data_IF_505160939185
#
_entry.id   IF_505160939185
#
_cell.length_a   1.000
_cell.length_b   1.000
_cell.length_c   1.000
_cell.angle_alpha   90.00
_cell.angle_beta   90.00
_cell.angle_gamma   90.00
#
_symmetry.space_group_name_H-M   'P 1'
#
loop_
_entity.id
_entity.type
_entity.pdbx_description
1 polymer ?
#
# COMPACT_ATOMS: atom_id res chain seq x y z
N UNK A 1 41.95 -1.42 -6.35
CA UNK A 1 40.75 -0.45 -6.67
C UNK A 1 39.98 -0.54 -5.96
N UNK A 2 39.64 0.97 -5.35
CA UNK A 2 38.46 1.15 -4.36
C UNK A 2 37.36 1.56 -5.12
N UNK A 3 36.18 0.53 -4.82
CA UNK A 3 35.37 0.68 -5.94
C UNK A 3 34.76 2.21 -5.84
N UNK A 4 33.94 3.20 -5.95
CA UNK A 4 33.90 4.45 -5.93
C UNK A 4 32.05 4.77 -5.32
N UNK A 5 32.51 4.80 -4.01
CA UNK A 5 30.55 5.00 -3.27
C UNK A 5 30.16 5.36 -4.34
N UNK A 6 29.05 4.86 -4.43
CA UNK A 6 28.09 6.06 -5.37
C UNK A 6 27.62 6.97 -4.11
N UNK A 7 27.91 8.37 -4.65
CA UNK A 7 27.41 9.03 -4.44
C UNK A 7 25.79 9.95 -4.43
N UNK A 8 24.92 9.84 -3.20
CA UNK A 8 23.28 9.78 -3.34
C UNK A 8 23.10 10.85 -4.34
N UNK A 9 22.59 10.67 -5.40
CA UNK A 9 21.84 11.61 -6.40
C UNK A 9 21.31 12.73 -5.22
N UNK A 10 21.29 13.55 -5.72
CA UNK A 10 20.51 14.99 -4.86
C UNK A 10 18.77 14.55 -4.94
N UNK A 11 18.47 14.69 -4.49
CA UNK A 11 16.82 14.08 -4.78
C UNK A 11 15.92 15.13 -5.28
N UNK A 12 16.37 14.83 -6.31
CA UNK A 12 15.31 16.07 -7.33
C UNK A 12 13.90 16.14 -6.87
N UNK A 13 13.90 17.34 -6.42
CA UNK A 13 12.46 17.08 -5.81
C UNK A 13 11.50 16.97 -6.19
N UNK A 14 10.32 15.43 -5.94
CA UNK A 14 9.72 14.70 -6.70
C UNK A 14 8.13 15.42 -6.02
N UNK A 15 8.26 16.21 -7.02
CA UNK A 15 6.98 16.98 -6.90
C UNK A 15 6.36 17.50 -8.50
N UNK A 16 5.00 16.87 -8.09
CA UNK A 16 3.85 18.03 -9.23
C UNK A 16 3.93 19.38 -9.59
N UNK A 17 3.88 20.25 -10.58
CA UNK A 17 3.14 20.99 -10.40
C UNK A 17 1.48 21.44 -11.07
N UNK A 18 1.07 22.56 -11.08
CA UNK A 18 -0.54 22.66 -11.08
C UNK A 18 -0.58 22.69 -12.73
N UNK A 19 0.44 23.00 -13.41
CA UNK A 19 0.40 23.38 -14.90
C UNK A 19 0.66 21.62 -15.39
N UNK A 20 1.41 20.80 -14.68
CA UNK A 20 1.61 19.37 -14.90
C UNK A 20 0.86 18.75 -14.92
N UNK A 21 -0.16 18.88 -13.68
CA UNK A 21 -1.03 18.19 -13.54
C UNK A 21 -2.08 18.63 -14.32
N UNK A 22 -2.69 20.12 -14.75
CA UNK A 22 -3.48 19.90 -16.04
C UNK A 22 -3.41 19.48 -16.85
N UNK A 23 -2.00 19.77 -17.53
CA UNK A 23 -1.68 19.17 -18.64
C UNK A 23 -2.44 17.80 -19.03
N UNK A 24 -1.89 16.64 -17.77
CA UNK A 24 -2.19 15.29 -17.79
C UNK A 24 -4.05 15.36 -17.69
N UNK A 25 -4.08 15.57 -16.95
CA UNK A 25 -6.10 15.31 -17.04
C UNK A 25 -6.45 16.14 -18.06
N UNK A 26 -6.25 16.97 -18.86
CA UNK A 26 -6.82 17.01 -20.11
C UNK A 26 -6.39 16.63 -21.14
N UNK A 27 -5.24 15.85 -21.14
CA UNK A 27 -5.03 14.68 -22.65
C UNK A 27 -5.35 13.48 -22.21
N UNK A 28 -5.39 13.02 -21.06
CA UNK A 28 -6.05 11.42 -20.58
C UNK A 28 -6.82 11.60 -19.98
N UNK A 29 -7.81 12.29 -19.44
CA UNK A 29 -9.43 12.04 -19.33
C UNK A 29 -10.25 12.37 -20.34
N UNK A 30 -11.06 11.70 -21.23
CA UNK A 30 -11.89 12.52 -22.38
C UNK A 30 -12.82 12.86 -21.86
N UNK A 31 -13.70 12.90 -20.53
CA UNK A 31 -14.62 13.71 -20.49
C UNK A 31 -14.45 14.66 -19.76
N UNK A 32 -13.25 14.58 -19.34
CA UNK A 32 -12.53 16.33 -18.69
C UNK A 32 -11.55 17.05 -19.43
N UNK A 33 -11.50 17.03 -21.29
CA UNK A 33 -10.42 18.07 -21.84
C UNK A 33 -10.95 19.45 -21.79
N UNK A 34 -11.83 20.10 -20.99
CA UNK A 34 -12.51 21.36 -20.44
C UNK A 34 -12.39 21.73 -18.67
N UNK A 35 -12.03 20.50 -18.07
CA UNK A 35 -12.03 20.60 -16.77
C UNK A 35 -10.68 21.52 -15.93
N UNK A 36 -11.02 21.70 -15.13
CA UNK A 36 -10.18 22.93 -14.68
C UNK A 36 -9.86 22.13 -12.96
N UNK A 37 -8.52 21.95 -12.92
CA UNK A 37 -7.79 21.63 -11.12
C UNK A 37 -7.94 22.73 -10.29
N UNK A 38 -9.16 22.16 -9.65
CA UNK A 38 -9.35 23.55 -8.41
C UNK A 38 -8.43 23.21 -7.21
N UNK A 39 -7.80 22.42 -6.71
CA UNK A 39 -7.08 21.76 -6.02
C UNK A 39 -6.28 20.57 -6.10
N UNK A 40 -4.79 20.44 -5.49
CA UNK A 40 -4.24 19.48 -6.14
C UNK A 40 -3.70 19.37 -4.57
N UNK A 41 -4.08 18.48 -3.65
CA UNK A 41 -3.81 17.71 -2.30
C UNK A 41 -2.82 16.53 -2.45
N UNK A 42 -1.15 16.64 -1.54
CA UNK A 42 -0.52 15.69 -1.71
C UNK A 42 -0.72 14.84 -0.49
N UNK A 43 -0.87 13.67 -0.98
CA UNK A 43 -1.63 12.52 0.17
C UNK A 43 0.13 12.13 0.98
N UNK A 44 -0.19 12.22 2.54
CA UNK A 44 1.06 12.15 3.12
C UNK A 44 0.46 11.02 4.02
N UNK A 45 0.66 9.75 3.16
CA UNK A 45 0.38 8.24 3.92
C UNK A 45 0.99 8.08 5.29
N UNK A 46 0.29 8.14 6.52
CA UNK A 46 0.32 8.07 7.89
C UNK A 46 0.58 6.74 8.21
N UNK A 47 -0.02 5.87 7.67
CA UNK A 47 -0.42 4.31 7.06
C UNK A 47 1.41 3.28 6.44
N UNK A 48 1.05 2.76 6.38
CA UNK A 48 2.56 1.66 6.03
C UNK A 48 3.05 2.10 4.23
N UNK A 49 1.77 2.27 3.86
CA UNK A 49 1.91 2.66 1.89
C UNK A 49 2.99 3.68 1.50
N UNK A 50 3.52 4.49 2.52
CA UNK A 50 4.55 5.23 1.91
C UNK A 50 5.56 5.21 1.14
N UNK A 51 6.12 5.17 0.49
CA UNK A 51 7.70 5.20 -0.06
C UNK A 51 8.01 6.73 -0.46
N UNK A 52 9.74 6.57 -0.29
CA UNK A 52 10.26 7.59 -0.58
C UNK A 52 10.40 7.19 -2.54
N UNK A 53 10.21 6.56 -3.34
CA UNK A 53 10.13 6.99 -4.87
C UNK A 53 9.12 7.29 -5.32
N UNK A 54 8.10 7.20 -4.55
CA UNK A 54 6.90 7.66 -5.56
C UNK A 54 6.31 8.82 -4.53
N UNK A 55 5.04 9.52 -5.49
CA UNK A 55 4.05 10.46 -4.46
C UNK A 55 2.59 10.86 -5.44
N UNK A 56 2.29 10.70 -4.42
CA UNK A 56 0.39 10.25 -4.41
C UNK A 56 -0.14 11.52 -4.05
N UNK A 57 -1.09 11.91 -5.14
CA UNK A 57 -2.22 13.56 -5.06
C UNK A 57 -2.90 13.34 -5.18
N UNK A 58 -4.63 13.89 -4.61
CA UNK A 58 -5.60 13.83 -4.67
C UNK A 58 -5.92 15.08 -5.45
N UNK A 59 -6.37 15.21 -6.64
CA UNK A 59 -6.89 16.11 -8.10
C UNK A 59 -8.12 16.89 -8.05
N UNK A 60 -8.89 17.67 -7.37
CA UNK A 60 -10.46 18.03 -7.77
C UNK A 60 -10.52 18.53 -8.77
N UNK A 61 -11.12 18.07 -9.76
CA UNK A 61 -11.93 18.65 -10.87
C UNK A 61 -13.24 19.32 -11.04
N UNK A 62 -13.06 20.75 -11.68
CA UNK A 62 -14.37 20.95 -11.73
C UNK A 62 -14.72 21.09 -13.31
N UNK A 63 -15.46 20.75 -14.06
CA UNK A 63 -16.25 20.33 -15.01
C UNK A 63 -17.21 21.29 -15.53
N UNK A 64 -17.13 22.28 -16.50
CA UNK A 64 -17.72 23.54 -17.22
C UNK A 64 -19.20 22.98 -17.47
N UNK A 65 -18.97 21.76 -18.00
CA UNK A 65 -19.96 20.97 -18.59
C UNK A 65 -21.21 20.36 -17.86
N UNK A 66 -20.91 20.45 -16.79
CA UNK A 66 -21.60 20.29 -15.09
C UNK A 66 -21.78 21.13 -14.30
N UNK A 67 -22.76 22.06 -14.58
CA UNK A 67 -22.79 23.28 -13.78
C UNK A 67 -23.46 22.92 -12.45
N UNK A 68 -22.79 22.84 -11.41
CA UNK A 68 -24.08 22.63 -9.85
C UNK A 68 -25.05 22.78 -9.81
N UNK A 69 -26.12 22.24 -9.84
CA UNK A 69 -27.42 22.65 -9.86
C UNK A 69 -27.26 24.33 -9.19
N UNK A 70 -27.69 25.38 -10.15
CA UNK A 70 -27.77 26.55 -10.06
C UNK A 70 -28.59 27.38 -8.55
N UNK A 71 -29.05 26.73 -7.47
CA UNK A 71 -29.69 27.19 -6.55
C UNK A 71 -28.80 27.73 -5.73
N UNK A 72 -27.32 27.62 -4.88
CA UNK A 72 -26.69 28.84 -4.30
C UNK A 72 -25.26 29.31 -4.68
N UNK A 73 -25.19 30.58 -4.42
CA UNK A 73 -23.78 31.49 -4.98
C UNK A 73 -23.06 31.09 -5.25
N UNK A 74 -22.44 31.15 -6.18
CA UNK A 74 -22.22 29.90 -7.24
C UNK A 74 -20.12 30.13 -6.89
N UNK A 75 -19.84 29.62 -5.65
CA UNK A 75 -18.81 29.04 -5.80
C UNK A 75 -18.36 27.85 -6.46
N UNK A 76 -17.58 27.71 -7.16
CA UNK A 76 -17.01 26.55 -8.39
C UNK A 76 -16.63 25.45 -7.19
N UNK A 77 -17.96 24.68 -7.20
CA UNK A 77 -17.90 23.15 -6.25
C UNK A 77 -17.06 21.91 -7.28
N UNK A 78 -15.95 21.67 -6.59
CA UNK A 78 -15.44 20.80 -7.61
C UNK A 78 -16.61 19.21 -7.59
N UNK A 79 -16.45 19.11 -8.92
CA UNK A 79 -17.70 17.58 -9.31
C UNK A 79 -16.95 16.52 -9.06
N UNK A 80 -15.67 16.36 -8.97
CA UNK A 80 -15.16 15.11 -8.04
C UNK A 80 -13.30 14.88 -8.10
N UNK A 81 -12.93 14.16 -7.78
CA UNK A 81 -11.17 13.88 -7.92
C UNK A 81 -11.05 12.32 -8.56
N UNK A 82 -9.44 12.51 -8.55
CA UNK A 82 -8.62 11.59 -9.18
C UNK A 82 -7.50 11.21 -8.30
N UNK A 83 -6.67 10.39 -8.60
CA UNK A 83 -4.98 10.24 -7.81
C UNK A 83 -4.57 9.87 -8.98
N UNK A 84 -3.34 10.83 -8.44
CA UNK A 84 -2.03 10.91 -9.80
C UNK A 84 -1.12 10.52 -8.66
N UNK A 85 -0.28 8.97 -9.17
CA UNK A 85 0.73 9.00 -8.46
C UNK A 85 2.28 9.54 -9.69
N UNK A 86 3.28 9.89 -9.42
CA UNK A 86 4.42 10.27 -10.55
C UNK A 86 5.46 8.63 -9.62
N UNK A 87 6.06 8.83 -10.29
CA UNK A 87 7.58 8.18 -10.43
C UNK A 87 8.59 8.65 -11.27
N UNK A 88 9.82 8.55 -10.64
CA UNK A 88 11.22 9.05 -11.58
C UNK A 88 11.14 7.50 -12.73
N UNK A 89 12.14 8.79 -14.00
CA UNK A 89 12.05 7.26 -14.83
C UNK A 89 12.72 5.91 -14.40
N UNK A 90 14.13 6.01 -13.68
CA UNK A 90 14.71 4.85 -13.26
C UNK A 90 14.81 5.18 -12.12
N UNK A 91 14.65 4.14 -11.37
CA UNK A 91 14.63 3.95 -9.97
C UNK A 91 15.92 3.81 -10.01
N UNK A 92 16.78 4.09 -8.29
CA UNK A 92 18.33 3.56 -8.17
C UNK A 92 17.98 2.01 -8.42
N UNK A 93 19.30 1.65 -8.70
CA UNK A 93 19.26 0.01 -8.41
C UNK A 93 19.53 -0.55 -6.70
N UNK A 94 18.57 -1.04 -6.26
CA UNK A 94 18.82 -1.96 -5.31
C UNK A 94 18.32 -3.61 -4.79
N UNK A 95 19.30 -3.73 -3.97
CA UNK A 95 18.86 -5.47 -3.45
C UNK A 95 17.26 -5.45 -3.52
N UNK A 96 17.15 -4.85 -3.22
CA UNK A 96 15.24 -4.71 -2.99
C UNK A 96 14.54 -3.47 -3.64
N UNK A 97 13.49 -3.78 -4.41
CA UNK A 97 12.87 -2.29 -5.40
C UNK A 97 11.40 -2.19 -4.95
N UNK A 98 10.93 -1.23 -4.57
CA UNK A 98 9.53 -0.71 -4.91
C UNK A 98 8.93 -1.24 -6.35
N UNK A 99 7.82 -1.77 -6.49
CA UNK A 99 7.16 -2.21 -7.39
C UNK A 99 7.18 -0.70 -8.26
N UNK A 100 7.66 -1.20 -9.79
CA UNK A 100 7.41 0.20 -10.47
C UNK A 100 5.88 0.09 -10.57
N UNK A 101 5.33 1.60 -11.54
CA UNK A 101 4.43 2.25 -12.33
C UNK A 101 3.63 0.89 -12.96
N UNK A 102 4.54 0.65 -14.02
CA UNK A 102 4.13 -0.31 -15.18
C UNK A 102 3.81 -1.55 -14.01
N UNK A 103 3.95 -1.95 -13.25
CA UNK A 103 3.88 -3.51 -12.58
C UNK A 103 2.71 -3.23 -11.83
N UNK A 104 2.56 -1.72 -11.13
CA UNK A 104 1.52 -1.47 -10.18
C UNK A 104 0.31 -1.13 -10.84
N UNK A 105 0.21 -0.96 -12.38
CA UNK A 105 -0.56 -0.62 -13.63
C UNK A 105 -1.07 -2.18 -13.70
N UNK A 106 -0.43 -2.92 -14.07
CA UNK A 106 -0.37 -4.66 -14.45
C UNK A 106 -1.48 -5.41 -12.83
N UNK A 107 -0.99 -4.95 -11.87
CA UNK A 107 -1.98 -5.47 -10.73
C UNK A 107 -2.98 -4.62 -10.96
N UNK A 108 -3.40 -3.43 -10.97
CA UNK A 108 -4.48 -3.05 -10.69
C UNK A 108 -5.76 -3.54 -11.44
N UNK A 109 -4.91 -3.67 -13.02
CA UNK A 109 -6.28 -4.01 -14.18
C UNK A 109 -6.23 -5.39 -13.55
N UNK A 110 -5.84 -6.30 -13.21
CA UNK A 110 -5.71 -8.05 -12.66
C UNK A 110 -6.77 -7.56 -11.58
N UNK A 111 -6.58 -6.78 -10.69
CA UNK A 111 -7.72 -6.59 -9.27
C UNK A 111 -9.32 -6.16 -9.74
N UNK A 112 -8.98 -4.89 -10.77
CA UNK A 112 -10.17 -4.65 -11.49
C UNK A 112 -10.99 -5.83 -12.11
N UNK A 113 -10.14 -6.71 -12.94
CA UNK A 113 -10.84 -7.57 -14.06
C UNK A 113 -11.33 -8.43 -13.00
N UNK A 114 -10.70 -9.51 -11.95
CA UNK A 114 -10.94 -10.11 -11.56
C UNK A 114 -12.10 -10.00 -10.11
N UNK A 115 -11.84 -8.90 -9.23
CA UNK A 115 -12.93 -8.69 -8.29
C UNK A 115 -13.99 -7.88 -8.27
N UNK A 116 -14.63 -7.19 -7.33
CA UNK A 116 -15.40 -6.59 -7.00
C UNK A 116 -15.25 -4.95 -6.18
N UNK A 117 -13.96 -4.77 -6.21
CA UNK A 117 -12.54 -3.73 -5.41
C UNK A 117 -13.28 -3.03 -6.25
N UNK A 118 -13.27 -1.46 -5.55
CA UNK A 118 -14.22 -0.37 -6.08
C UNK A 118 -12.67 0.50 -7.07
N UNK A 119 -12.16 0.21 -7.93
CA UNK A 119 -10.96 0.11 -8.73
C UNK A 119 -11.16 0.94 -9.86
N UNK A 120 -10.64 2.11 -9.88
CA UNK A 120 -11.39 2.97 -11.31
C UNK A 120 -10.38 2.25 -12.30
N UNK A 121 -10.72 2.49 -13.89
CA UNK A 121 -9.28 2.17 -14.66
C UNK A 121 -8.24 3.24 -14.43
N UNK A 122 -6.91 3.20 -14.31
CA UNK A 122 -6.01 3.68 -14.43
C UNK A 122 -5.48 3.57 -15.45
N UNK A 123 -4.87 4.64 -15.80
CA UNK A 123 -4.14 4.97 -17.18
C UNK A 123 -2.44 5.80 -17.34
N UNK A 124 -1.73 4.84 -17.64
CA UNK A 124 0.03 4.86 -17.29
C UNK A 124 0.67 5.62 -18.43
N UNK A 125 1.22 6.43 -18.03
CA UNK A 125 2.20 7.00 -19.14
C UNK A 125 4.11 6.67 -18.75
N UNK A 126 4.82 6.32 -19.72
CA UNK A 126 6.19 6.56 -19.27
C UNK A 126 6.74 6.87 -20.18
N UNK A 127 6.25 7.74 -21.24
CA UNK A 127 6.90 8.67 -22.27
C UNK A 127 7.88 9.41 -22.28
N UNK A 128 7.21 9.91 -21.04
CA UNK A 128 8.18 11.78 -20.74
C UNK A 128 7.89 12.40 -21.31
N UNK A 129 6.93 12.47 -22.15
CA UNK A 129 6.51 13.24 -23.31
C UNK A 129 5.68 15.05 -22.81
N UNK A 130 5.04 14.51 -21.45
CA UNK A 130 4.36 15.81 -20.95
C UNK A 130 5.09 16.02 -20.05
N UNK A 131 5.98 15.87 -19.14
CA UNK A 131 6.52 16.07 -17.58
C UNK A 131 7.58 14.77 -17.94
N UNK A 132 8.42 15.03 -16.59
CA UNK A 132 9.98 14.47 -16.50
C UNK A 132 9.48 13.52 -15.67
N UNK A 133 8.42 12.69 -15.55
CA UNK A 133 8.45 11.47 -14.52
C UNK A 133 7.27 10.48 -15.16
N UNK A 134 7.39 9.64 -14.67
CA UNK A 134 6.18 8.43 -15.16
C UNK A 134 5.01 8.91 -14.00
N UNK A 135 3.30 8.82 -15.11
CA UNK A 135 2.49 8.81 -13.73
C UNK A 135 1.61 7.37 -14.50
N UNK A 136 1.29 7.47 -12.82
CA UNK A 136 -0.13 6.91 -12.87
C UNK A 136 -1.26 7.85 -12.60
N UNK A 137 -2.67 7.60 -13.55
CA UNK A 137 -3.89 8.32 -13.00
C UNK A 137 -4.69 7.44 -12.99
N UNK A 138 -5.30 7.43 -11.71
CA UNK A 138 -6.96 7.40 -11.81
C UNK A 138 -7.93 7.56 -12.80
N UNK A 139 -8.89 7.28 -12.92
CA UNK A 139 -10.33 7.25 -12.95
C UNK A 139 -11.04 8.29 -12.20
N UNK A 140 -11.65 8.87 -12.50
CA UNK A 140 -12.47 9.97 -11.44
C UNK A 140 -13.39 9.63 -10.70
N UNK A 141 -13.56 9.70 -10.00
CA UNK A 141 -14.71 9.33 -8.67
C UNK A 141 -15.27 10.52 -8.47
N UNK A 142 -16.37 9.97 -7.75
CA UNK A 142 -17.85 10.70 -7.79
C UNK A 142 -17.98 12.03 -6.80
N UNK A 143 -16.78 11.24 -5.81
CA UNK A 143 -16.70 12.57 -5.01
C UNK A 143 -15.33 13.18 -4.62
N UNK A 144 -15.77 14.87 -4.61
CA UNK A 144 -14.77 15.86 -4.45
C UNK A 144 -13.82 15.42 -3.25
N UNK A 145 -12.32 15.78 -3.18
CA UNK A 145 -11.63 15.39 -2.08
C UNK A 145 -11.82 15.73 -0.38
N UNK A 146 -12.61 17.00 -0.43
CA UNK A 146 -13.38 17.72 0.84
C UNK A 146 -14.02 16.77 1.30
N UNK A 147 -14.63 15.53 0.74
CA UNK A 147 -15.80 14.36 1.20
C UNK A 147 -15.11 13.07 1.49
N UNK A 148 -14.30 13.28 1.05
CA UNK A 148 -13.10 11.81 0.99
C UNK A 148 -12.17 11.85 1.77
N UNK A 149 -12.34 11.01 3.44
CA UNK A 149 -11.76 10.94 4.01
C UNK A 149 -11.13 9.47 4.62
N UNK A 150 -9.87 9.18 4.77
CA UNK A 150 -9.59 8.20 4.73
C UNK A 150 -10.23 7.18 6.34
N UNK A 151 -10.28 6.15 6.34
CA UNK A 151 -10.95 5.00 6.83
C UNK A 151 -10.15 5.43 8.31
N UNK A 152 -8.78 5.41 8.27
CA UNK A 152 -8.22 5.61 10.11
C UNK A 152 -8.27 7.33 10.94
N UNK A 153 -8.54 7.77 9.90
CA UNK A 153 -8.69 9.24 9.48
C UNK A 153 -10.12 9.57 10.49
N UNK A 154 -11.12 9.09 10.05
CA UNK A 154 -12.83 8.87 10.31
C UNK A 154 -12.82 8.14 11.68
N UNK A 155 -12.37 7.24 11.89
CA UNK A 155 -12.18 6.11 13.29
C UNK A 155 -11.00 7.38 14.07
N UNK A 156 -10.22 7.86 13.76
CA UNK A 156 -9.35 8.50 14.91
C UNK A 156 -10.30 10.07 15.14
N UNK A 157 -11.30 10.29 14.25
CA UNK A 157 -12.07 11.54 14.16
C UNK A 157 -13.68 11.05 15.43
N UNK A 158 -13.54 9.61 15.06
CA UNK A 158 -15.05 8.83 15.75
C UNK A 158 -16.16 9.22 14.82
N UNK A 159 -15.95 9.43 13.62
CA UNK A 159 -17.50 9.74 12.77
C UNK A 159 -18.11 8.21 12.49
N UNK A 160 -17.28 6.77 12.85
CA UNK A 160 -17.48 5.97 12.43
C UNK A 160 -18.47 5.46 13.96
N UNK A 161 -19.66 4.84 13.76
CA UNK A 161 -20.50 3.87 15.02
C UNK A 161 -19.35 2.67 14.87
N UNK A 162 -19.65 2.07 16.32
CA UNK A 162 -19.71 0.78 16.16
C UNK A 162 -20.35 -0.29 14.76
N UNK A 163 -21.27 0.19 15.00
CA UNK A 163 -22.17 -0.38 13.37
C UNK A 163 -21.26 -0.32 11.94
N UNK A 164 -20.95 1.34 12.04
CA UNK A 164 -20.48 1.63 10.40
C UNK A 164 -18.67 1.43 10.81
N UNK A 165 -18.33 0.67 11.87
CA UNK A 165 -16.70 0.30 11.39
C UNK A 165 -17.09 -1.13 11.12
N UNK A 166 -17.77 -1.66 12.13
CA UNK A 166 -18.08 -2.92 11.68
C UNK A 166 -18.76 -3.66 10.52
N UNK A 167 -19.29 -2.73 9.26
CA UNK A 167 -19.60 -2.86 8.11
C UNK A 167 -18.49 -2.39 7.24
N UNK A 168 -17.86 -1.71 7.46
CA UNK A 168 -16.48 -1.10 6.85
C UNK A 168 -15.53 -2.25 7.09
N UNK A 169 -15.28 -3.06 8.17
CA UNK A 169 -14.72 -3.55 8.08
C UNK A 169 -15.23 -5.94 7.62
N UNK A 170 -16.48 -5.78 7.63
CA UNK A 170 -17.18 -6.37 6.62
C UNK A 170 -16.69 -6.76 5.58
N UNK A 171 -16.89 -5.32 4.85
CA UNK A 171 -16.72 -5.06 2.90
C UNK A 171 -14.86 -4.69 3.35
N UNK A 172 -14.00 -4.50 4.30
CA UNK A 172 -12.59 -4.42 3.32
C UNK A 172 -12.53 -6.33 3.66
N UNK A 173 -12.96 -7.02 4.64
CA UNK A 173 -12.71 -8.52 4.65
C UNK A 173 -12.88 -8.97 3.57
N UNK A 174 -14.33 -8.77 3.03
CA UNK A 174 -14.53 -9.49 1.68
C UNK A 174 -13.63 -8.75 -0.03
N UNK A 175 -13.03 -7.54 0.31
CA UNK A 175 -11.89 -7.36 -0.39
C UNK A 175 -10.61 -8.47 -0.63
N UNK A 176 -10.48 -8.72 0.88
CA UNK A 176 -9.37 -8.83 1.26
C UNK A 176 -8.97 -10.93 0.59
N UNK A 177 -10.34 -10.83 0.68
CA UNK A 177 -10.82 -12.41 0.66
C UNK A 177 -11.09 -12.27 -0.97
N UNK A 178 -11.63 -11.48 -1.65
CA UNK A 178 -12.04 -11.69 -3.54
C UNK A 178 -10.30 -11.55 -4.12
N UNK A 179 -9.13 -10.28 -3.28
CA UNK A 179 -7.96 -9.87 -3.80
C UNK A 179 -7.24 -11.26 -3.90
N UNK A 180 -7.15 -12.49 -2.85
CA UNK A 180 -5.93 -13.58 -2.58
C UNK A 180 -7.30 -14.75 -2.76
N UNK A 181 -8.17 -14.86 -3.21
CA UNK A 181 -8.71 -15.83 -3.91
C UNK A 181 -8.87 -15.80 -5.24
N UNK A 182 -9.13 -14.93 -6.25
CA UNK A 182 -9.40 -14.39 -7.25
C UNK A 182 -8.18 -13.73 -8.04
N UNK A 183 -6.76 -13.27 -7.34
CA UNK A 183 -5.85 -12.77 -7.57
C UNK A 183 -4.47 -13.33 -7.44
N UNK A 184 -4.44 -14.85 -7.84
CA UNK A 184 -3.14 -15.75 -7.81
C UNK A 184 -2.39 -15.87 -9.19
N UNK A 185 -1.24 -15.96 -8.48
CA UNK A 185 -0.36 -16.60 -9.87
C UNK A 185 0.35 -18.21 -9.38
N UNK A 186 1.28 -18.34 -11.07
CA UNK A 186 2.24 -19.67 -10.38
C UNK A 186 2.98 -19.74 -9.65
N UNK A 187 3.58 -18.47 -9.46
CA UNK A 187 5.10 -18.46 -8.54
C UNK A 187 4.80 -17.93 -7.49
N UNK A 188 5.83 -17.61 -6.42
CA UNK A 188 5.75 -16.84 -5.55
C UNK A 188 6.65 -15.60 -5.68
N UNK A 189 6.69 -14.57 -4.99
CA UNK A 189 7.89 -13.06 -5.03
C UNK A 189 7.32 -11.69 -5.57
N UNK A 190 8.18 -11.22 -6.19
CA UNK A 190 8.02 -9.77 -6.36
C UNK A 190 7.43 -9.72 -7.87
N UNK A 191 6.24 -9.14 -7.97
CA UNK A 191 5.39 -8.84 -9.29
C UNK A 191 6.14 -8.79 -10.34
N UNK A 192 6.16 -9.47 -11.70
CA UNK A 192 7.03 -8.92 -13.20
C UNK A 192 5.90 -8.76 -13.88
N UNK A 193 6.25 -7.73 -14.91
CA UNK A 193 5.75 -7.75 -16.22
C UNK A 193 5.61 -8.97 -17.51
N UNK A 194 6.72 -10.11 -16.48
CA UNK A 194 7.39 -11.07 -17.83
C UNK A 194 7.17 -11.62 -16.19
N UNK A 195 7.26 -13.37 -16.52
CA UNK A 195 7.58 -14.33 -16.06
C UNK A 195 9.03 -14.90 -16.06
N UNK A 196 9.28 -15.01 -14.45
CA UNK A 196 10.75 -15.10 -14.20
C UNK A 196 11.52 -16.41 -15.34
N UNK A 197 13.00 -15.82 -15.19
CA UNK A 197 13.54 -17.38 -15.97
C UNK A 197 13.50 -18.43 -15.40
N UNK A 198 13.55 -18.01 -13.60
CA UNK A 198 13.77 -18.51 -12.37
C UNK A 198 13.05 -19.01 -11.32
N UNK A 199 11.54 -19.14 -11.78
CA UNK A 199 10.15 -18.61 -10.79
C UNK A 199 10.36 -19.64 -9.48
N UNK A 200 10.01 -18.97 -8.16
CA UNK A 200 10.35 -19.71 -7.12
C UNK A 200 8.52 -20.33 -6.66
N UNK A 201 8.81 -21.41 -6.56
CA UNK A 201 7.44 -22.43 -5.86
C UNK A 201 7.02 -22.72 -4.46
N UNK A 202 8.11 -21.90 -3.99
CA UNK A 202 8.57 -22.26 -2.55
C UNK A 202 8.40 -20.74 -1.54
N UNK A 203 7.23 -20.84 -0.96
CA UNK A 203 6.96 -19.10 -0.16
C UNK A 203 8.05 -19.06 0.96
N UNK A 204 8.54 -20.37 1.28
CA UNK A 204 9.74 -20.23 2.21
C UNK A 204 10.75 -19.64 1.52
N UNK A 205 11.51 -20.12 1.02
CA UNK A 205 12.00 -19.52 -0.30
C UNK A 205 12.16 -18.40 -0.66
N UNK A 206 11.38 -18.15 -0.89
CA UNK A 206 10.96 -16.76 -1.29
C UNK A 206 10.50 -15.87 -0.24
N UNK A 207 10.08 -15.58 0.38
CA UNK A 207 9.81 -15.13 2.27
C UNK A 207 11.38 -14.60 2.84
N UNK A 208 12.48 -16.04 2.61
CA UNK A 208 13.73 -15.90 3.40
C UNK A 208 14.60 -14.56 2.25
N UNK A 209 14.63 -14.95 0.73
CA UNK A 209 15.22 -14.17 -0.01
C UNK A 209 14.43 -12.92 0.30
N UNK A 210 13.24 -12.36 0.34
CA UNK A 210 12.79 -10.72 0.45
C UNK A 210 13.12 -10.65 1.59
N UNK A 211 13.25 -11.12 3.15
CA UNK A 211 13.65 -10.61 4.25
C UNK A 211 14.84 -10.36 4.54
N UNK A 212 15.88 -11.04 3.65
CA UNK A 212 17.52 -11.09 4.05
C UNK A 212 17.54 -9.94 2.59
N UNK A 213 17.62 -9.86 1.83
CA UNK A 213 17.46 -8.63 1.51
C UNK A 213 16.78 -7.01 1.58
N UNK A 214 15.45 -7.15 2.21
CA UNK A 214 15.68 -5.84 3.10
C UNK A 214 16.53 -6.04 4.44
N UNK A 215 16.69 -6.88 5.15
CA UNK A 215 17.99 -6.99 6.12
C UNK A 215 19.09 -6.38 6.02
N UNK A 216 19.55 -6.68 4.76
CA UNK A 216 20.98 -6.72 4.21
C UNK A 216 21.00 -5.03 3.99
N UNK A 217 20.18 -4.20 4.09
CA UNK A 217 20.17 -2.56 3.51
C UNK A 217 20.61 -1.79 4.79
N UNK A 218 20.12 -2.55 5.88
CA UNK A 218 20.86 -2.08 7.40
C UNK A 218 22.10 -2.69 7.81
N UNK A 219 22.09 -3.42 7.39
CA UNK A 219 23.50 -4.43 7.58
C UNK A 219 24.88 -3.81 7.46
N UNK A 220 24.56 -3.16 5.78
CA UNK A 220 25.59 -2.58 4.94
C UNK A 220 25.89 -1.45 5.65
N UNK A 221 24.81 -0.75 6.01
CA UNK A 221 24.40 0.47 6.84
C UNK A 221 24.32 1.95 4.94
N UNK A 222 23.22 1.02 4.44
CA UNK A 222 22.35 1.65 2.82
C UNK A 222 21.31 2.43 3.87
N UNK A 223 20.77 1.80 4.39
CA UNK A 223 19.94 2.97 5.89
C UNK A 223 20.22 2.70 6.97
N UNK A 224 20.46 3.87 7.62
CA UNK A 224 21.32 4.09 8.80
C UNK A 224 20.28 4.36 10.08
N UNK A 225 20.08 3.73 11.08
CA UNK A 225 19.08 3.34 12.16
C UNK A 225 19.92 3.96 13.11
N UNK A 226 19.29 4.65 14.56
CA UNK A 226 19.46 5.07 15.57
C UNK A 226 20.00 4.49 16.80
N UNK A 227 19.07 3.19 16.31
CA UNK A 227 19.24 1.93 17.28
C UNK A 227 19.78 0.35 16.70
N UNK A 228 20.55 -0.39 17.88
CA UNK A 228 21.19 -1.81 17.06
C UNK A 228 20.17 -3.02 16.79
N UNK A 229 19.60 -3.19 15.10
CA UNK A 229 19.12 -4.19 15.34
C UNK A 229 19.85 -5.43 15.10
N UNK A 230 19.29 -6.61 15.87
CA UNK A 230 19.80 -8.00 16.53
C UNK A 230 19.95 -8.77 15.52
N UNK A 231 20.56 -8.52 14.20
CA UNK A 231 20.98 -9.38 13.61
C UNK A 231 21.31 -10.99 13.58
N UNK A 232 22.27 -11.09 14.60
CA UNK A 232 22.30 -12.65 14.92
C UNK A 232 21.09 -13.03 15.30
N UNK A 233 20.82 -12.77 16.34
CA UNK A 233 19.13 -13.25 16.87
C UNK A 233 18.55 -13.34 16.03
N UNK A 234 18.27 -12.35 14.54
CA UNK A 234 17.12 -12.73 13.56
C UNK A 234 17.37 -13.90 13.37
N UNK A 235 18.48 -13.93 12.53
CA UNK A 235 18.89 -15.02 11.78
C UNK A 235 19.17 -16.54 12.24
N UNK A 236 19.25 -16.34 13.38
CA UNK A 236 19.07 -17.77 14.59
C UNK A 236 18.45 -17.95 14.38
N UNK A 237 16.86 -16.87 14.93
CA UNK A 237 15.37 -18.07 15.09
C UNK A 237 14.96 -18.07 13.32
N UNK A 238 15.46 -17.49 12.72
CA UNK A 238 14.81 -17.62 10.83
C UNK A 238 15.13 -19.06 10.97
N UNK A 239 16.55 -19.72 10.79
CA UNK A 239 17.14 -20.53 10.53
C UNK A 239 16.52 -21.96 11.31
N UNK A 240 15.83 -21.82 12.36
CA UNK A 240 14.94 -22.36 13.59
C UNK A 240 13.78 -22.25 12.55
N UNK A 241 12.76 -21.17 12.69
CA UNK A 241 11.94 -21.16 11.91
C UNK A 241 11.60 -22.02 10.56
N UNK A 242 12.78 -21.85 9.85
CA UNK A 242 13.24 -22.65 8.53
C UNK A 242 12.99 -24.17 8.50
N UNK A 243 13.80 -24.78 9.64
CA UNK A 243 13.94 -25.89 10.34
C UNK A 243 12.77 -26.90 10.73
N UNK A 244 11.61 -25.54 10.85
CA UNK A 244 10.43 -26.16 11.39
C UNK A 244 9.13 -25.77 10.57
N UNK A 245 9.28 -25.57 9.27
CA UNK A 245 8.45 -25.57 8.39
C UNK A 245 7.41 -24.75 8.73
N UNK A 246 7.92 -23.24 9.47
CA UNK A 246 7.09 -22.58 9.61
C UNK A 246 5.80 -21.88 8.55
N UNK A 247 6.73 -21.66 7.45
CA UNK A 247 6.16 -21.27 6.10
C UNK A 247 5.70 -22.07 5.07
N UNK A 248 5.84 -23.56 5.25
CA UNK A 248 5.46 -24.61 4.02
C UNK A 248 4.05 -24.88 4.18
N UNK A 249 3.16 -24.17 4.62
CA UNK A 249 1.63 -24.36 4.68
C UNK A 249 1.46 -23.25 3.32
N UNK A 250 1.97 -23.02 2.76
CA UNK A 250 1.46 -21.85 1.68
C UNK A 250 1.65 -22.19 0.22
N UNK A 251 0.44 -22.77 -0.15
CA UNK A 251 0.23 -23.60 -1.99
C UNK A 251 -0.11 -22.78 -2.59
N UNK A 252 -0.60 -21.74 -2.67
CA UNK A 252 -0.97 -20.93 -3.45
C UNK A 252 -0.46 -19.27 -3.52
N UNK A 253 0.34 -18.79 -4.32
CA UNK A 253 0.79 -17.52 -4.37
C UNK A 253 -0.58 -16.75 -4.59
N UNK A 254 -0.86 -15.85 -3.60
CA UNK A 254 -1.97 -14.62 -4.13
C UNK A 254 -1.29 -13.30 -3.85
N UNK A 255 -2.15 -12.77 -4.23
CA UNK A 255 -1.33 -10.73 -4.71
C UNK A 255 -1.50 -10.37 -2.96
N UNK A 256 -0.80 -9.75 -2.53
CA UNK A 256 -0.82 -9.43 -1.18
C UNK A 256 -0.47 -7.93 -0.98
N UNK A 257 -1.32 -7.16 -0.39
CA UNK A 257 -0.73 -5.43 -0.25
C UNK A 257 -0.04 -4.89 0.82
N UNK A 258 1.16 -5.62 1.11
CA UNK A 258 1.82 -5.93 2.41
C UNK A 258 1.78 -4.27 2.99
N UNK A 259 1.78 -3.45 2.28
CA UNK A 259 1.99 -1.75 3.26
C UNK A 259 1.02 -1.29 2.60
N UNK A 260 -0.47 -1.85 2.11
CA UNK A 260 -1.45 -1.03 2.57
C UNK A 260 -2.61 -0.81 3.81
N UNK A 261 -3.12 0.15 3.88
CA UNK A 261 -3.81 0.52 5.28
C UNK A 261 -4.71 1.16 5.08
N UNK A 262 -5.56 1.63 6.31
CA UNK A 262 -6.75 1.97 6.45
C UNK A 262 -6.46 3.24 6.40
N UNK A 263 -5.69 4.23 5.91
CA UNK A 263 -5.14 5.07 5.68
C UNK A 263 -4.90 5.46 3.70
N UNK A 264 -5.43 4.30 3.34
CA UNK A 264 -5.07 3.94 1.69
C UNK A 264 -6.48 3.61 1.31
N UNK A 265 -7.37 3.29 1.86
CA UNK A 265 -9.00 3.46 2.05
C UNK A 265 -9.60 4.58 2.21
N UNK A 266 -10.47 5.25 1.01
CA UNK A 266 -11.14 6.34 1.28
C UNK A 266 -12.57 6.24 1.27
N UNK A 267 -13.47 6.82 2.29
CA UNK A 267 -14.79 6.33 2.49
C UNK A 267 -15.19 7.78 1.82
N UNK A 268 -16.62 7.77 1.41
CA UNK A 268 -17.31 9.34 0.96
C UNK A 268 -18.11 9.70 2.63
N UNK A 269 -17.80 10.80 3.01
CA UNK A 269 -18.95 11.58 4.10
C UNK A 269 -20.50 11.22 3.42
N UNK A 270 -21.18 10.89 4.54
CA UNK A 270 -22.97 11.13 4.10
C UNK A 270 -23.21 12.32 3.51
N UNK A 271 -24.18 12.92 2.76
CA UNK A 271 -25.04 13.76 2.26
C UNK A 271 -26.20 14.28 3.46
N UNK A 272 -26.34 15.56 3.53
CA UNK A 272 -27.48 15.70 4.46
C UNK A 272 -28.73 14.86 3.58
N UNK A 273 -29.38 13.51 4.14
CA UNK A 273 -30.50 13.12 3.83
C UNK A 273 -30.46 11.79 3.33
N UNK A 274 -28.82 11.29 3.54
CA UNK A 274 -28.14 10.09 3.79
C UNK A 274 -28.40 8.94 4.72
N UNK A 275 -28.35 7.96 5.10
CA UNK A 275 -28.66 6.75 6.05
C UNK A 275 -27.15 7.77 6.93
N UNK A 276 -27.67 8.10 7.92
CA UNK A 276 -25.88 8.57 8.63
C UNK A 276 -24.97 7.48 8.60
N UNK A 277 -25.19 5.93 8.76
CA UNK A 277 -24.67 4.74 8.72
C UNK A 277 -24.09 4.52 7.33
N UNK A 278 -24.36 5.30 6.53
CA UNK A 278 -24.13 4.81 4.89
C UNK A 278 -22.91 5.39 4.46
N UNK A 279 -21.76 4.48 4.75
CA UNK A 279 -20.40 5.00 4.26
C UNK A 279 -19.89 3.94 3.33
N UNK A 280 -19.62 4.33 1.96
CA UNK A 280 -18.88 3.78 1.09
C UNK A 280 -17.81 3.94 1.17
N UNK A 281 -17.14 2.78 0.09
CA UNK A 281 -15.80 2.98 -0.02
C UNK A 281 -16.11 3.16 -0.98
N UNK A 282 -15.71 4.89 -0.94
CA UNK A 282 -15.57 5.49 -2.40
C UNK A 282 -14.07 5.24 -3.28
N UNK A 283 -12.96 4.91 -2.66
CA UNK A 283 -12.01 5.31 -3.43
C UNK A 283 -10.85 4.23 -2.48
N UNK A 284 -10.07 3.67 -3.04
CA UNK A 284 -8.86 3.37 -2.86
C UNK A 284 -7.49 3.53 -3.86
N UNK A 285 -6.54 3.96 -3.04
CA UNK A 285 -5.23 4.66 -3.44
C UNK A 285 -4.73 3.67 -4.70
N UNK A 286 -3.96 3.92 -5.65
CA UNK A 286 -3.40 2.83 -7.03
C UNK A 286 -2.20 2.52 -6.67
N UNK A 287 -1.86 2.18 -4.89
CA UNK A 287 -0.75 1.99 -4.43
C UNK A 287 -0.36 0.61 -4.19
N UNK A 288 0.49 0.09 -4.72
CA UNK A 288 0.97 -1.64 -4.84
C UNK A 288 2.62 -1.70 -4.77
N UNK A 289 2.91 -0.65 -4.40
CA UNK A 289 4.59 -0.53 -4.23
C UNK A 289 4.88 -1.50 -3.34
N UNK A 290 5.11 -2.27 -2.88
CA UNK A 290 5.43 -3.57 -2.55
C UNK A 290 4.42 -4.70 -2.23
N UNK A 291 3.81 -4.59 -3.25
CA UNK A 291 3.02 -5.53 -3.16
C UNK A 291 3.45 -7.38 -3.84
N UNK A 292 3.45 -8.05 -3.31
CA UNK A 292 4.18 -9.52 -3.62
C UNK A 292 2.93 -10.51 -3.98
N UNK A 293 3.69 -11.52 -4.64
CA UNK A 293 2.58 -12.89 -5.06
C UNK A 293 3.25 -13.78 -3.31
N UNK A 294 2.38 -13.99 -2.63
CA UNK A 294 2.76 -14.70 -1.42
C UNK A 294 1.96 -15.16 -0.63
N UNK A 295 1.85 -15.11 0.74
CA UNK A 295 1.17 -15.64 1.77
C UNK A 295 -0.06 -14.64 2.15
N UNK A 296 -1.51 -15.02 1.81
CA UNK A 296 -2.36 -13.90 2.48
C UNK A 296 -2.22 -13.76 3.95
N UNK A 297 -2.05 -14.07 4.99
CA UNK A 297 -1.42 -13.78 6.31
C UNK A 297 -0.01 -13.07 6.25
N UNK A 298 0.17 -12.13 5.19
CA UNK A 298 1.06 -11.12 5.17
C UNK A 298 0.59 -10.09 4.93
N UNK A 299 -0.65 -10.16 5.03
CA UNK A 299 -2.09 -8.77 5.11
C UNK A 299 -1.49 -7.62 6.28
N UNK A 300 -1.08 -6.58 6.08
CA UNK A 300 -0.76 -5.63 7.08
C UNK A 300 -2.12 -5.34 7.52
N UNK A 301 -3.17 -5.26 7.08
CA UNK A 301 -4.33 -5.87 7.42
C UNK A 301 -4.82 -6.44 8.57
N UNK A 302 -3.84 -7.38 8.74
CA UNK A 302 -4.19 -8.33 9.55
C UNK A 302 -3.65 -8.22 11.02
N UNK A 303 -2.33 -7.56 10.57
CA UNK A 303 -1.03 -6.81 11.90
C UNK A 303 -2.12 -6.69 13.02
N UNK A 304 -1.16 -7.10 14.66
CA UNK A 304 -2.22 -7.25 16.13
C UNK A 304 -2.66 -5.26 15.69
N UNK A 305 -3.81 -5.05 16.85
CA UNK A 305 -4.58 -6.34 17.64
C UNK A 305 -5.59 -7.75 16.85
N UNK A 306 -5.04 -7.99 15.69
CA UNK A 306 -5.93 -9.25 14.92
C UNK A 306 -7.09 -7.93 14.39
N UNK A 307 -7.33 -9.08 12.75
CA UNK A 307 -8.32 -8.04 12.04
C UNK A 307 -9.48 -8.28 13.46
N UNK A 308 -10.93 -7.72 12.95
CA UNK A 308 -12.00 -7.46 13.45
C UNK A 308 -13.03 -8.51 12.92
N UNK A 309 -13.48 -9.09 14.09
CA UNK A 309 -14.72 -9.82 13.83
C UNK A 309 -15.24 -10.19 12.35
N UNK A 310 -15.86 -9.29 11.98
CA UNK A 310 -16.41 -8.81 11.27
C UNK A 310 -15.53 -8.46 9.64
N UNK A 311 -14.12 -8.40 9.93
CA UNK A 311 -13.26 -8.07 9.01
C UNK A 311 -13.27 -10.03 8.11
N UNK A 312 -12.79 -10.88 9.78
CA UNK A 312 -12.55 -12.09 9.10
C UNK A 312 -14.02 -12.80 8.72
N UNK A 313 -14.81 -12.64 9.52
CA UNK A 313 -16.03 -13.00 8.44
C UNK A 313 -16.56 -12.17 7.29
N UNK A 314 -15.69 -11.27 6.76
CA UNK A 314 -16.16 -10.44 5.40
C UNK A 314 -15.10 -11.59 4.35
N UNK A 315 -13.82 -11.83 4.84
CA UNK A 315 -12.80 -12.63 4.43
C UNK A 315 -13.23 -13.91 3.99
N UNK A 316 -13.96 -14.62 4.95
CA UNK A 316 -14.18 -15.96 4.76
C UNK A 316 -15.51 -16.13 3.94
N UNK A 317 -16.52 -15.05 3.89
CA UNK A 317 -17.72 -14.87 3.23
C UNK A 317 -17.05 -15.02 1.41
N UNK A 318 -16.10 -14.00 1.77
CA UNK A 318 -15.37 -13.98 0.31
C UNK A 318 -14.77 -14.78 -0.67
N UNK A 319 -14.86 -16.06 -0.08
CA UNK A 319 -13.46 -16.98 -0.49
C UNK A 319 -12.31 -17.16 0.05
N UNK A 320 -11.82 -16.08 1.31
CA UNK A 320 -10.72 -16.60 1.76
C UNK A 320 -10.68 -17.83 2.74
N UNK A 321 -9.50 -18.22 2.78
CA UNK A 321 -9.15 -19.28 3.62
C UNK A 321 -9.52 -18.93 5.23
N UNK A 322 -9.24 -19.93 6.29
CA UNK A 322 -9.38 -20.07 7.96
C UNK A 322 -7.54 -18.62 8.10
N UNK A 323 -7.57 -17.60 8.35
CA UNK A 323 -6.15 -17.07 8.82
C UNK A 323 -5.77 -17.79 9.13
N UNK A 324 -6.20 -18.25 10.90
CA UNK A 324 -5.08 -18.83 11.64
C UNK A 324 -6.02 -20.37 12.44
N UNK A 325 -5.18 -21.25 11.21
CA UNK A 325 -5.84 -22.63 11.56
C UNK A 325 -4.98 -23.42 12.68
N UNK A 326 -3.58 -23.28 12.42
CA UNK A 326 -2.46 -23.49 13.19
C UNK A 326 -1.70 -22.84 14.15
N UNK A 327 -1.27 -23.57 16.02
CA UNK A 327 -0.50 -22.68 16.37
C UNK A 327 0.45 -21.77 15.59
N UNK A 328 1.20 -22.64 14.69
CA UNK A 328 2.72 -22.38 14.04
C UNK A 328 2.27 -20.94 13.49
N UNK A 329 0.70 -20.47 12.84
CA UNK A 329 0.56 -19.54 12.44
C UNK A 329 0.88 -18.30 13.04
N UNK A 330 0.90 -18.17 14.22
CA UNK A 330 1.17 -17.34 15.48
C UNK A 330 2.69 -16.75 15.35
N UNK A 331 3.37 -17.84 15.54
CA UNK A 331 4.79 -17.67 15.12
C UNK A 331 5.39 -17.12 13.95
N UNK A 332 4.60 -17.31 13.08
CA UNK A 332 4.70 -16.64 11.41
C UNK A 332 4.33 -15.63 11.61
N UNK A 333 2.99 -15.05 11.69
CA UNK A 333 2.91 -13.82 12.24
C UNK A 333 3.52 -12.70 12.77
N UNK A 334 4.81 -13.22 13.62
CA UNK A 334 5.88 -12.27 13.98
C UNK A 334 7.03 -12.43 13.42
N UNK A 335 6.82 -13.22 12.37
CA UNK A 335 8.06 -12.60 10.89
C UNK A 335 7.23 -11.70 10.23
N UNK A 336 6.14 -11.52 9.81
CA UNK A 336 5.79 -10.73 9.13
C UNK A 336 5.46 -9.36 9.68
N UNK A 337 5.26 -9.36 10.74
CA UNK A 337 5.65 -8.13 11.63
C UNK A 337 6.63 -7.16 12.10
N UNK A 338 7.95 -8.16 11.98
CA UNK A 338 8.99 -8.15 11.91
C UNK A 338 9.72 -7.37 10.61
N UNK A 339 8.94 -8.07 9.19
CA UNK A 339 9.33 -7.38 8.10
C UNK A 339 8.54 -6.95 7.06
N UNK A 340 7.49 -6.55 7.89
CA UNK A 340 6.52 -5.03 7.76
C UNK A 340 7.23 -4.22 8.39
N UNK A 341 7.65 -3.97 9.74
CA UNK A 341 8.52 -3.16 10.14
C UNK A 341 9.64 -2.36 9.78
N UNK A 342 10.49 -3.58 9.32
CA UNK A 342 11.91 -3.80 8.48
C UNK A 342 11.67 -2.65 6.71
N UNK A 343 10.77 -3.31 6.35
CA UNK A 343 9.87 -2.42 4.62
C UNK A 343 9.71 -1.09 5.14
N UNK A 344 9.38 -0.91 6.16
CA UNK A 344 8.84 0.43 6.58
C UNK A 344 9.65 1.08 6.59
N UNK A 345 10.50 0.60 7.86
CA UNK A 345 11.70 2.05 7.96
C UNK A 345 12.48 1.89 6.89
N UNK A 346 12.61 0.81 6.32
CA UNK A 346 13.95 0.88 4.61
C UNK A 346 13.15 2.45 3.90
N UNK A 347 12.16 2.12 4.12
CA UNK A 347 11.38 3.15 3.10
C UNK A 347 11.66 4.51 3.82
N UNK A 348 11.04 4.83 4.79
CA UNK A 348 10.90 6.23 5.86
C UNK A 348 12.87 6.47 5.44
N UNK A 349 13.91 5.32 5.54
CA UNK A 349 15.13 5.78 5.90
C UNK A 349 15.29 6.93 6.66
N UNK A 350 15.77 8.10 6.64
CA UNK A 350 16.56 8.74 7.86
C UNK A 350 15.41 9.86 7.74
N UNK A 351 14.09 9.85 9.29
CA UNK A 351 13.28 10.69 9.05
C UNK A 351 13.39 12.33 9.38
N UNK A 352 14.50 12.79 9.29
CA UNK A 352 14.83 14.05 9.69
C UNK A 352 14.08 14.45 10.71
N UNK A 353 13.10 16.11 10.12
CA UNK A 353 12.88 16.94 11.57
C UNK A 353 11.31 16.52 11.51
N UNK A 354 10.85 15.63 10.54
CA UNK A 354 9.21 15.40 10.38
C UNK A 354 8.71 14.21 11.58
N UNK A 355 8.27 14.77 12.07
CA UNK A 355 7.40 14.55 13.89
C UNK A 355 6.39 13.19 13.30
N UNK A 356 5.81 13.14 12.16
CA UNK A 356 5.29 11.81 11.89
C UNK A 356 5.92 10.64 11.35
N UNK A 357 7.05 11.11 10.80
CA UNK A 357 8.01 10.17 10.11
C UNK A 357 8.99 9.71 11.22
N UNK A 358 9.18 10.44 12.62
CA UNK A 358 10.02 9.91 13.44
C UNK A 358 9.23 8.93 14.52
N UNK A 359 7.60 9.47 14.91
CA UNK A 359 6.84 8.57 15.41
C UNK A 359 6.99 7.27 14.58
N UNK A 360 6.49 7.17 13.38
CA UNK A 360 6.75 6.11 12.39
C UNK A 360 7.93 5.12 12.86
N UNK A 361 8.92 5.76 12.70
CA UNK A 361 10.61 5.14 12.83
C UNK A 361 10.41 4.39 14.71
N UNK A 362 9.81 4.99 15.56
CA UNK A 362 10.10 4.48 17.12
C UNK A 362 8.62 3.47 16.86
N UNK A 363 7.93 3.51 16.24
CA UNK A 363 7.18 2.18 16.12
C UNK A 363 7.55 1.09 14.89
N UNK A 364 8.52 1.55 13.98
CA UNK A 364 9.30 0.25 13.12
C UNK A 364 10.20 -0.58 14.52
N UNK A 365 10.97 0.38 15.22
CA UNK A 365 11.96 -0.32 15.99
C UNK A 365 11.61 -0.53 17.32
N UNK A 366 9.94 -0.34 17.88
CA UNK A 366 9.64 -1.23 18.92
C UNK A 366 9.19 -2.40 18.49
N UNK A 367 8.71 -1.98 17.27
CA UNK A 367 8.01 -3.65 16.87
C UNK A 367 9.06 -4.55 16.14
N UNK A 368 10.14 -4.02 15.64
CA UNK A 368 11.52 -4.98 15.31
C UNK A 368 11.61 -5.62 16.61
N UNK A 369 12.25 -4.74 17.80
CA UNK A 369 13.08 -5.49 19.13
C UNK A 369 11.50 -6.61 19.86
N UNK A 370 10.37 -6.27 19.70
CA UNK A 370 9.54 -6.75 20.67
C UNK A 370 9.28 -8.42 19.71
N UNK A 371 9.09 -8.34 18.65
CA UNK A 371 9.28 -9.43 17.41
C UNK A 371 10.36 -10.21 18.00
N UNK A 372 11.45 -9.91 17.94
CA UNK A 372 12.76 -10.79 18.01
C UNK A 372 12.80 -11.41 19.30
N UNK A 373 11.86 -10.45 20.62
CA UNK A 373 12.32 -11.20 22.06
C UNK A 373 10.99 -12.17 22.03
N UNK A 374 10.00 -11.76 21.24
CA UNK A 374 8.65 -12.96 21.43
C UNK A 374 9.22 -14.30 20.57
N UNK A 375 10.17 -14.10 19.49
CA UNK A 375 10.65 -14.95 18.81
C UNK A 375 11.78 -16.11 19.25
N UNK A 376 12.47 -15.39 20.21
CA UNK A 376 13.52 -15.90 21.11
C UNK A 376 12.42 -17.25 21.68
N UNK A 377 11.18 -17.64 22.07
CA UNK A 377 10.54 -18.13 22.85
C UNK A 377 9.21 -18.56 22.24
N UNK A 378 9.58 -18.44 20.70
CA UNK A 378 7.82 -18.63 20.73
C UNK A 378 7.87 -20.07 20.23
N UNK A 379 6.14 -20.46 21.33
CA UNK A 379 5.97 -21.84 21.57
C UNK A 379 5.77 -22.93 20.44
N UNK A 380 5.72 -22.29 19.48
CA UNK A 380 5.47 -23.10 17.98
C UNK A 380 6.14 -23.39 17.16
N UNK A 381 7.74 -23.49 17.54
CA UNK A 381 8.88 -23.98 16.65
C UNK A 381 8.23 -25.41 16.82
#
# INVERSE_FOLDING_TARGET
>A
MADPTPQPFPSSNLEITHDQAQLIVQNFLPKHENSVIAKITKIRSKGYSFTSSTRTYIIDLINPAHPPSAHINSEKIPSGACFLTIAPPSPPPAAYTPNSLPVTHSLLNAIRSKTSIPLTEAILDTSLSLIPYHFLLSGTTRTSSDRLLSIAQARKRGLLSEKGNAFIDLELGKFLGQLHTNVQNDWFGVPLLKDPTDPSYSWQETFTDLFEKVLSHFEKGTVKVDFQIPYENIRLYHSRAIGFSVFDDVEVPSLIWVTGSEDDIFISLPTDGDDPWSFEIAAILPVAAHAVWGDPLLESFFIPPHPSKAMAEGYMGAGGGALTIFPRQNTKRLWYNLFVALLVLYEIGAPGEDDELKAKAAWCQTTILDSVDALKNAPYY
#
